data_IF_902440919056
#
_entry.id   IF_902440919056
#
_cell.length_a   1.000
_cell.length_b   1.000
_cell.length_c   1.000
_cell.angle_alpha   90.00
_cell.angle_beta   90.00
_cell.angle_gamma   90.00
#
_symmetry.space_group_name_H-M   'P 1'
#
loop_
_entity.id
_entity.type
_entity.pdbx_description
1 polymer ?
#
# COMPACT_ATOMS: atom_id res chain seq x y z
N UNK A 1 -38.52 33.38 -19.32
CA UNK A 1 -37.50 32.57 -19.60
C UNK A 1 -36.90 33.37 -19.66
N UNK A 2 -35.78 33.29 -19.13
CA UNK A 2 -34.36 34.41 -18.00
C UNK A 2 -33.34 34.07 -19.73
N UNK A 3 -33.44 34.70 -21.05
CA UNK A 3 -32.02 34.61 -22.08
C UNK A 3 -30.82 34.25 -21.36
N UNK A 4 -29.91 33.04 -21.13
CA UNK A 4 -28.78 33.07 -20.29
C UNK A 4 -27.84 33.84 -21.11
N UNK A 5 -27.26 34.58 -21.03
CA UNK A 5 -26.11 35.56 -22.05
C UNK A 5 -25.07 34.35 -22.50
N UNK A 6 -24.65 34.05 -23.74
CA UNK A 6 -23.66 32.94 -24.16
C UNK A 6 -22.45 33.60 -23.72
N UNK A 7 -22.33 34.76 -22.92
CA UNK A 7 -21.20 35.50 -22.68
C UNK A 7 -20.57 35.38 -21.20
N UNK A 8 -22.04 34.74 -20.24
CA UNK A 8 -21.97 34.32 -19.02
C UNK A 8 -21.53 32.53 -18.65
N UNK A 9 -22.37 32.36 -20.06
CA UNK A 9 -21.54 30.59 -20.29
C UNK A 9 -20.13 30.47 -20.19
N UNK A 10 -19.69 31.20 -21.23
CA UNK A 10 -18.62 31.29 -21.98
C UNK A 10 -17.28 31.58 -20.47
N UNK A 11 -17.73 32.40 -20.06
CA UNK A 11 -17.14 33.03 -18.85
C UNK A 11 -17.16 31.95 -17.57
N UNK A 12 -18.34 31.28 -17.64
CA UNK A 12 -18.29 30.08 -16.59
C UNK A 12 -17.61 29.03 -16.93
N UNK A 13 -17.62 28.90 -18.39
CA UNK A 13 -16.48 27.66 -18.96
C UNK A 13 -15.14 27.67 -18.56
N UNK A 14 -14.87 29.03 -19.14
CA UNK A 14 -13.25 29.38 -18.62
C UNK A 14 -13.01 29.18 -17.03
N UNK A 15 -13.66 29.70 -16.14
CA UNK A 15 -13.51 29.20 -14.77
C UNK A 15 -13.40 27.61 -14.56
N UNK A 16 -14.42 26.78 -14.58
CA UNK A 16 -14.38 25.44 -14.95
C UNK A 16 -13.20 24.94 -15.29
N UNK A 17 -12.80 25.28 -16.50
CA UNK A 17 -11.85 24.51 -17.39
C UNK A 17 -10.68 25.18 -16.03
N UNK A 18 -10.06 26.18 -15.49
CA UNK A 18 -9.17 26.75 -14.51
C UNK A 18 -9.29 25.98 -13.30
N UNK A 19 -10.00 26.26 -12.90
CA UNK A 19 -10.46 25.67 -11.45
C UNK A 19 -10.34 23.86 -11.38
N UNK A 20 -10.71 23.28 -12.11
CA UNK A 20 -10.54 21.72 -12.59
C UNK A 20 -9.19 21.27 -12.02
N UNK A 21 -8.20 21.30 -12.83
CA UNK A 21 -6.89 21.30 -12.17
C UNK A 21 -6.42 20.99 -10.76
N UNK A 22 -6.91 22.56 -10.10
CA UNK A 22 -6.69 23.32 -8.97
C UNK A 22 -7.22 21.72 -8.20
N UNK A 23 -8.43 21.24 -8.30
CA UNK A 23 -8.94 20.53 -7.08
C UNK A 23 -8.33 19.13 -7.29
N UNK A 24 -7.90 18.76 -8.84
CA UNK A 24 -6.91 17.80 -8.93
C UNK A 24 -5.69 17.47 -7.88
N UNK A 25 -4.86 18.65 -8.35
CA UNK A 25 -4.15 19.18 -7.68
C UNK A 25 -3.68 18.89 -5.85
N UNK A 26 -4.93 19.46 -5.47
CA UNK A 26 -5.49 19.32 -4.08
C UNK A 26 -6.23 17.87 -3.25
N UNK A 27 -5.64 16.90 -4.41
CA UNK A 27 -6.09 15.65 -3.48
C UNK A 27 -5.28 14.64 -3.40
N UNK A 28 -3.87 15.31 -3.48
CA UNK A 28 -2.73 14.54 -3.59
C UNK A 28 -2.10 15.58 -2.00
N UNK A 29 -1.93 15.10 -0.89
CA UNK A 29 -1.22 15.21 0.02
C UNK A 29 0.03 15.17 0.20
N UNK A 30 1.38 15.98 0.08
CA UNK A 30 2.24 15.73 0.16
C UNK A 30 2.99 14.76 1.68
N UNK A 31 2.55 14.38 2.36
CA UNK A 31 2.50 13.82 3.87
C UNK A 31 1.90 12.14 3.25
N UNK A 32 0.79 12.20 2.16
CA UNK A 32 0.57 10.80 1.61
C UNK A 32 2.10 10.28 0.40
N UNK A 33 2.74 11.11 0.54
CA UNK A 33 3.06 10.41 -1.03
C UNK A 33 4.87 10.52 -0.14
N UNK A 34 4.89 11.01 1.02
CA UNK A 34 6.17 10.60 2.13
C UNK A 34 5.89 9.41 2.76
N UNK A 35 4.60 9.77 3.76
CA UNK A 35 4.17 8.23 4.14
C UNK A 35 4.40 6.79 3.34
N UNK A 36 3.49 7.12 1.84
CA UNK A 36 3.58 5.60 1.55
C UNK A 36 5.32 5.21 1.07
N UNK A 37 5.91 6.13 0.83
CA UNK A 37 7.49 5.85 0.38
C UNK A 37 7.59 5.43 1.49
N UNK A 38 8.14 5.91 3.03
CA UNK A 38 8.23 5.57 4.33
C UNK A 38 7.86 3.94 4.43
N UNK A 39 6.29 3.84 4.01
CA UNK A 39 6.07 1.95 4.17
C UNK A 39 6.45 0.95 2.93
N UNK A 40 6.74 1.78 1.82
CA UNK A 40 7.45 0.50 1.11
C UNK A 40 8.92 0.77 1.13
N UNK A 41 9.96 1.62 1.85
CA UNK A 41 10.82 1.25 2.20
C UNK A 41 11.08 0.62 3.59
N UNK A 42 10.60 0.75 4.31
CA UNK A 42 10.42 -0.83 5.37
C UNK A 42 9.63 -1.79 5.07
N UNK A 43 9.27 -1.88 4.36
CA UNK A 43 8.62 -2.92 3.36
C UNK A 43 9.38 -4.12 2.90
N UNK A 44 10.61 -2.99 1.92
CA UNK A 44 11.75 -3.64 1.11
C UNK A 44 12.53 -4.15 1.98
N UNK A 45 12.64 -3.70 3.60
CA UNK A 45 13.97 -4.20 4.46
C UNK A 45 13.01 -5.61 5.29
N UNK A 46 11.95 -4.88 5.83
CA UNK A 46 11.44 -6.13 6.47
C UNK A 46 10.71 -7.24 5.91
N UNK A 47 10.66 -7.37 4.35
CA UNK A 47 10.66 -8.53 3.78
C UNK A 47 11.18 -10.35 3.78
N UNK A 48 12.78 -9.24 3.37
CA UNK A 48 13.75 -10.33 3.31
C UNK A 48 13.75 -10.88 4.73
N UNK A 49 13.80 -10.07 5.52
CA UNK A 49 13.81 -10.17 7.04
C UNK A 49 12.91 -11.55 7.45
N UNK A 50 11.53 -11.48 7.44
CA UNK A 50 10.57 -12.13 7.44
C UNK A 50 10.56 -13.54 6.92
N UNK A 51 10.99 -13.41 5.96
CA UNK A 51 11.27 -14.60 5.33
C UNK A 51 12.71 -15.46 5.84
N UNK A 52 14.05 -14.91 6.07
CA UNK A 52 15.06 -15.56 7.00
C UNK A 52 14.46 -15.60 8.47
N UNK A 53 13.67 -15.20 9.20
CA UNK A 53 13.19 -15.51 10.55
C UNK A 53 12.13 -16.71 10.15
N UNK A 54 11.32 -16.84 9.23
CA UNK A 54 10.45 -18.09 8.95
C UNK A 54 11.58 -19.46 8.53
N UNK A 55 13.07 -18.95 7.69
CA UNK A 55 13.89 -20.31 7.46
C UNK A 55 14.31 -20.50 8.47
N UNK A 56 14.50 -19.89 9.34
CA UNK A 56 15.50 -20.22 10.44
C UNK A 56 15.13 -20.89 11.54
N UNK A 57 13.28 -20.41 11.75
CA UNK A 57 12.80 -21.35 12.48
C UNK A 57 12.17 -22.23 12.57
N UNK A 58 12.07 -22.84 11.12
CA UNK A 58 11.64 -24.30 10.29
C UNK A 58 13.02 -25.25 10.23
N UNK A 59 13.71 -24.31 10.23
CA UNK A 59 15.27 -25.26 10.53
C UNK A 59 15.19 -25.91 11.93
N UNK A 60 15.39 -24.54 12.90
CA UNK A 60 15.47 -25.20 14.09
C UNK A 60 14.26 -26.15 14.59
N UNK A 61 12.67 -26.08 14.30
CA UNK A 61 11.96 -27.04 14.34
C UNK A 61 12.16 -28.53 13.81
N UNK A 62 12.84 -28.22 12.37
CA UNK A 62 13.02 -29.62 12.22
C UNK A 62 13.86 -30.13 12.61
N UNK A 63 15.13 -29.96 13.34
CA UNK A 63 16.07 -30.40 14.55
C UNK A 63 15.42 -30.47 15.20
N UNK A 64 14.21 -30.44 15.59
CA UNK A 64 13.65 -30.63 17.31
C UNK A 64 14.12 -29.48 18.28
N UNK A 65 14.90 -28.52 18.11
CA UNK A 65 15.09 -27.58 19.20
C UNK A 65 14.19 -26.91 19.74
N UNK A 66 12.95 -26.27 18.42
CA UNK A 66 11.53 -25.71 19.59
C UNK A 66 10.88 -26.58 18.69
N UNK A 67 9.36 -26.08 19.15
CA UNK A 67 8.05 -26.84 18.57
C UNK A 67 7.50 -25.89 17.50
N UNK A 68 6.86 -26.90 16.91
CA UNK A 68 6.32 -26.28 15.05
C UNK A 68 5.18 -24.84 15.46
N UNK A 69 4.60 -25.18 16.91
CA UNK A 69 4.10 -23.97 17.39
C UNK A 69 4.14 -22.80 17.31
N UNK A 70 5.79 -22.13 17.59
CA UNK A 70 6.14 -21.24 17.34
C UNK A 70 6.42 -20.77 16.40
N UNK A 71 6.82 -21.91 15.11
CA UNK A 71 6.83 -21.70 13.56
C UNK A 71 5.31 -21.04 13.19
N UNK A 72 4.70 -21.57 13.62
CA UNK A 72 3.15 -20.93 13.35
C UNK A 72 2.78 -19.75 13.77
N UNK A 73 2.89 -19.78 14.89
CA UNK A 73 3.04 -18.16 15.63
C UNK A 73 3.75 -17.25 14.74
N UNK A 74 5.27 -17.62 14.53
CA UNK A 74 5.87 -16.87 13.95
C UNK A 74 4.85 -15.85 12.66
N UNK A 75 4.79 -16.50 11.32
CA UNK A 75 3.81 -16.79 10.74
C UNK A 75 2.78 -15.67 10.41
N UNK A 76 1.47 -16.36 11.69
CA UNK A 76 0.81 -15.23 12.00
C UNK A 76 1.09 -14.43 12.59
N UNK A 77 1.86 -13.88 13.00
CA UNK A 77 2.44 -12.77 13.62
C UNK A 77 3.09 -11.35 12.73
N UNK A 78 3.87 -12.46 11.57
CA UNK A 78 3.99 -11.62 10.53
C UNK A 78 2.77 -11.43 9.72
N UNK A 79 1.64 -12.45 9.48
CA UNK A 79 0.72 -11.39 8.86
C UNK A 79 0.19 -10.96 9.53
N UNK A 80 0.11 -10.13 10.57
CA UNK A 80 -0.73 -9.15 11.21
C UNK A 80 0.54 -7.76 11.34
N UNK A 81 1.58 -7.88 11.00
CA UNK A 81 2.33 -6.98 10.88
C UNK A 81 2.64 -6.24 9.30
N UNK A 82 2.43 -7.48 8.57
CA UNK A 82 2.91 -6.58 6.90
C UNK A 82 1.66 -5.99 6.69
N UNK A 83 0.00 -6.72 7.44
CA UNK A 83 -1.52 -6.29 6.54
C UNK A 83 -1.85 -6.70 5.39
N UNK A 84 -2.57 -6.32 4.33
CA UNK A 84 -3.40 -7.13 3.71
C UNK A 84 -2.65 -6.74 2.50
N UNK A 85 -1.60 -5.23 2.12
CA UNK A 85 -1.27 -5.11 0.44
C UNK A 85 -0.41 -5.94 0.63
N UNK A 86 0.43 -6.60 1.20
CA UNK A 86 2.05 -7.30 1.23
C UNK A 86 1.30 -8.67 1.11
N UNK A 87 0.53 -9.20 1.83
CA UNK A 87 0.03 -10.86 1.84
C UNK A 87 -0.95 -10.85 0.51
N UNK A 88 -1.46 -10.24 -0.06
CA UNK A 88 -2.13 -9.75 -1.33
C UNK A 88 -0.88 -10.07 -2.55
N UNK A 89 -0.05 -9.42 -2.44
CA UNK A 89 1.35 -9.04 -3.17
C UNK A 89 2.13 -10.65 -3.55
N UNK A 90 2.24 -10.93 -2.61
CA UNK A 90 2.74 -12.24 -2.41
C UNK A 90 1.92 -13.81 -2.80
N UNK A 91 0.95 -13.62 -2.62
CA UNK A 91 -0.12 -14.69 -3.15
C UNK A 91 -0.16 -14.77 -4.83
N UNK A 92 -0.55 -13.32 -5.05
CA UNK A 92 -0.20 -12.88 -6.79
C UNK A 92 1.22 -13.01 -7.47
N UNK A 93 2.24 -12.79 -6.50
CA UNK A 93 3.78 -13.32 -7.07
C UNK A 93 3.70 -14.55 -7.31
N UNK A 94 2.76 -15.62 -6.42
CA UNK A 94 2.69 -17.04 -6.50
C UNK A 94 1.85 -17.44 -7.27
N UNK A 95 1.23 -16.72 -8.22
CA UNK A 95 0.38 -16.98 -8.98
C UNK A 95 1.08 -16.19 -11.00
N UNK A 96 2.14 -15.21 -10.22
CA UNK A 96 2.40 -14.57 -11.70
C UNK A 96 1.52 -13.44 -11.98
N UNK A 97 0.65 -12.79 -11.19
CA UNK A 97 -0.26 -12.03 -11.22
C UNK A 97 -0.28 -10.43 -10.83
#
# INVERSE_FOLDING_TARGET
MRQIDTAMVRKAAVVVLVAVPMLAFAQQSPFDTGANSLVTFALAIATPIAILVVIGAAIAAAVGRISWGWVVGAIVGIAAIFGSPQIVAWIRGMFGV
#
